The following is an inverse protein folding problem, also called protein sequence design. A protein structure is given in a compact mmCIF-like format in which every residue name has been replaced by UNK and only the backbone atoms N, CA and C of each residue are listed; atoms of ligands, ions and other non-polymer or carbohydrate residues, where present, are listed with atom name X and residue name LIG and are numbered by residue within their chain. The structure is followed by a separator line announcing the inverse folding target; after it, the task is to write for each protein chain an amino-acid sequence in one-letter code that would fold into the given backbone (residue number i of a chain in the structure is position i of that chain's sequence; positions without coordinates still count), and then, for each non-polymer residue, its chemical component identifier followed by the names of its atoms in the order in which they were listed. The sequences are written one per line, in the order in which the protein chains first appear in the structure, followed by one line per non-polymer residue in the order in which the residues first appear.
data_IF_918560967738
#
_entry.id   IF_918560967738
#
_cell.length_a   1.000
_cell.length_b   1.000
_cell.length_c   1.000
_cell.angle_alpha   90.00
_cell.angle_beta   90.00
_cell.angle_gamma   90.00
#
_symmetry.space_group_name_H-M   'P 1'
#
loop_
_entity.id
_entity.type
_entity.pdbx_description
1 polymer ?
#
# COMPACT_ATOMS: atom_id res chain seq x y z
N UNK A 1 4.64 -5.09 40.02
CA UNK A 1 5.18 -5.99 38.54
C UNK A 1 4.88 -4.85 37.38
N UNK A 2 6.03 -4.02 36.72
CA UNK A 2 5.71 -3.01 35.80
C UNK A 2 6.03 -3.42 34.74
N UNK A 3 4.96 -4.08 33.94
CA UNK A 3 6.07 -4.28 32.12
C UNK A 3 4.92 -4.49 31.30
N UNK A 4 4.09 -3.35 30.67
CA UNK A 4 3.59 -3.14 29.31
C UNK A 4 3.91 -2.65 28.54
N UNK A 5 4.90 -1.37 28.25
CA UNK A 5 4.95 -0.18 27.30
C UNK A 5 5.12 -1.11 25.73
N UNK A 6 5.68 -2.23 25.60
CA UNK A 6 5.96 -2.85 24.49
C UNK A 6 4.54 -3.38 23.54
N UNK A 7 3.61 -3.91 24.71
CA UNK A 7 2.58 -4.29 23.55
C UNK A 7 1.59 -3.07 22.81
N UNK A 8 1.39 -1.82 22.93
CA UNK A 8 0.55 -0.95 22.95
C UNK A 8 1.65 -0.47 21.19
N UNK A 9 2.72 -0.32 21.23
CA UNK A 9 3.30 0.14 20.29
C UNK A 9 3.27 -0.98 19.08
N UNK A 10 3.38 -2.62 19.46
CA UNK A 10 3.36 -2.96 18.20
C UNK A 10 2.11 -3.57 17.56
N UNK A 11 0.87 -3.13 18.30
CA UNK A 11 -0.27 -2.97 17.50
C UNK A 11 -0.20 -2.12 16.80
N UNK A 12 0.47 -0.68 16.46
CA UNK A 12 0.17 0.44 15.33
C UNK A 12 1.50 0.37 14.36
N UNK A 13 2.37 -0.57 14.76
CA UNK A 13 3.23 -1.33 13.87
C UNK A 13 3.10 -1.95 12.90
N UNK A 14 2.20 -3.05 13.33
CA UNK A 14 1.11 -3.93 12.23
C UNK A 14 -0.08 -3.62 11.64
N UNK A 15 -0.57 -2.54 12.12
CA UNK A 15 -1.93 -1.18 11.04
C UNK A 15 -0.80 -0.84 10.31
N UNK A 16 0.00 -0.34 10.52
CA UNK A 16 1.19 0.71 9.71
C UNK A 16 1.47 -0.50 8.81
N UNK A 17 2.33 -1.63 8.83
CA UNK A 17 2.92 -2.66 7.77
C UNK A 17 1.58 -2.92 6.52
N UNK A 18 0.66 -2.78 7.39
CA UNK A 18 -0.61 -3.67 6.77
C UNK A 18 -1.08 -2.09 5.73
N UNK A 19 -1.16 -1.25 6.23
CA UNK A 19 -1.63 -0.11 5.08
C UNK A 19 -0.16 0.09 4.31
N UNK A 20 0.77 -0.07 4.77
CA UNK A 20 1.93 0.38 3.70
C UNK A 20 1.71 -0.22 2.49
N UNK A 21 1.60 -2.30 2.86
CA UNK A 21 1.88 -3.17 1.91
C UNK A 21 0.82 -3.03 1.11
N UNK A 22 -0.60 -3.33 1.88
CA UNK A 22 -2.02 -2.75 0.97
C UNK A 22 -1.79 -1.67 -0.88
N UNK A 23 -1.54 -0.71 0.16
CA UNK A 23 -1.56 1.05 -0.29
C UNK A 23 -0.72 0.76 -1.79
N UNK A 24 0.90 0.07 -1.27
CA UNK A 24 1.40 -0.05 -2.52
C UNK A 24 1.30 -0.77 -3.49
N UNK A 25 0.64 -2.19 -3.18
CA UNK A 25 0.11 -2.87 -4.24
C UNK A 25 -0.91 -2.67 -4.81
N UNK A 26 -2.06 -2.03 -3.92
CA UNK A 26 -3.32 -1.40 -5.15
C UNK A 26 -2.64 -0.49 -5.90
N UNK A 27 -1.94 0.97 -5.50
CA UNK A 27 -1.33 1.91 -6.28
C UNK A 27 -0.72 1.29 -7.58
N UNK A 28 0.22 0.06 -7.47
CA UNK A 28 1.29 -0.46 -8.12
C UNK A 28 0.18 -0.98 -9.80
N UNK A 29 -0.69 -2.02 -8.79
CA UNK A 29 -1.46 -1.88 -10.08
C UNK A 29 -2.54 -1.52 -10.69
N UNK A 30 -2.69 -0.17 -10.42
CA UNK A 30 -3.78 0.56 -10.74
C UNK A 30 -2.73 1.22 -11.95
N UNK A 31 -1.71 1.51 -11.44
CA UNK A 31 -0.46 2.33 -12.73
C UNK A 31 -0.22 1.00 -13.33
N UNK A 32 0.30 -0.06 -13.34
CA UNK A 32 0.64 -0.92 -13.91
C UNK A 32 -0.82 -1.64 -14.94
N UNK A 33 -2.28 -1.73 -14.51
CA UNK A 33 -3.38 -1.47 -15.47
C UNK A 33 -3.64 -0.49 -16.26
N UNK A 34 -3.16 0.82 -16.15
CA UNK A 34 -3.20 1.66 -17.06
C UNK A 34 -1.74 1.87 -18.02
N UNK A 35 -0.74 1.48 -17.84
CA UNK A 35 0.45 0.91 -18.69
C UNK A 35 -0.20 0.17 -19.65
N UNK A 36 -1.19 -0.95 -19.06
CA UNK A 36 -1.29 -2.10 -19.72
C UNK A 36 -2.37 -1.61 -20.64
N UNK A 37 -3.23 -1.01 -20.45
CA UNK A 37 -4.26 -0.20 -21.11
C UNK A 37 -3.64 1.14 -22.31
N UNK A 38 -2.22 1.34 -22.40
CA UNK A 38 -1.39 2.26 -23.26
C UNK A 38 -2.01 3.76 -22.73
N UNK A 39 -2.70 3.85 -21.54
CA UNK A 39 -2.94 5.12 -21.26
C UNK A 39 -1.97 6.20 -21.34
N UNK A 40 -2.61 7.76 -21.33
CA UNK A 40 -1.35 8.81 -20.88
C UNK A 40 -1.47 8.91 -19.79
N UNK A 41 0.20 9.41 -19.21
CA UNK A 41 0.42 9.69 -18.08
C UNK A 41 -0.28 10.19 -17.07
N UNK A 42 -0.91 11.45 -17.55
CA UNK A 42 -2.31 12.10 -17.13
C UNK A 42 -3.19 11.87 -16.23
N UNK A 43 -3.56 10.85 -16.98
CA UNK A 43 -4.86 9.58 -16.60
C UNK A 43 -4.46 8.15 -15.61
N UNK A 44 -2.69 7.69 -15.57
CA UNK A 44 -2.00 7.46 -14.87
C UNK A 44 -2.25 8.20 -13.52
N UNK A 45 -2.30 9.52 -13.60
CA UNK A 45 -1.74 10.07 -11.98
C UNK A 45 -2.99 10.79 -11.55
N UNK A 46 -4.36 10.76 -12.76
CA UNK A 46 -5.62 11.14 -11.85
C UNK A 46 -6.34 9.81 -11.15
N UNK A 47 -6.14 8.31 -12.06
CA UNK A 47 -6.65 7.60 -11.39
C UNK A 47 -5.76 6.77 -10.43
N UNK A 48 -4.53 6.67 -10.22
CA UNK A 48 -3.96 6.42 -9.30
C UNK A 48 -3.71 7.45 -7.93
N UNK A 49 -4.20 8.40 -8.32
CA UNK A 49 -4.41 9.79 -6.68
C UNK A 49 -5.60 9.70 -6.18
N UNK A 50 -6.86 9.38 -7.22
CA UNK A 50 -7.98 8.94 -6.57
C UNK A 50 -8.79 7.86 -5.94
N UNK A 51 -7.82 6.76 -6.74
CA UNK A 51 -7.37 5.42 -5.60
C UNK A 51 -7.04 5.51 -4.78
N UNK A 52 -5.53 6.06 -4.80
CA UNK A 52 -4.85 6.00 -3.49
C UNK A 52 -5.47 6.58 -2.08
N UNK A 53 -6.39 7.62 -2.13
CA UNK A 53 -7.26 8.37 -1.00
C UNK A 53 -8.42 7.87 -0.82
N UNK A 54 -9.23 7.14 -2.09
CA UNK A 54 -10.52 6.59 -1.98
C UNK A 54 -10.22 5.05 -0.83
N UNK A 55 -9.15 4.72 -1.78
CA UNK A 55 -8.79 2.97 -0.87
C UNK A 55 -8.21 2.75 0.46
N UNK A 56 -7.09 3.99 0.49
CA UNK A 56 -6.96 4.48 2.14
C UNK A 56 -7.65 5.20 3.21
N UNK A 57 -8.81 5.71 2.60
CA UNK A 57 -10.16 6.10 3.31
C UNK A 57 -11.16 5.23 3.57
N UNK A 58 -11.53 4.18 2.48
CA UNK A 58 -11.95 2.99 2.54
C UNK A 58 -11.37 2.11 4.20
N UNK A 59 -9.99 1.86 3.88
CA UNK A 59 -9.43 1.11 4.66
C UNK A 59 -9.12 1.87 6.16
N UNK A 60 -9.20 2.91 6.50
CA UNK A 60 -8.94 3.71 7.13
C UNK A 60 -10.65 3.35 8.34
N UNK A 61 -11.59 3.90 7.60
CA UNK A 61 -12.93 3.12 8.16
C UNK A 61 -12.93 2.20 8.81
N UNK A 62 -12.69 1.10 7.52
CA UNK A 62 -12.55 -0.48 8.02
C UNK A 62 -12.04 -1.02 9.11
N UNK A 63 -10.82 -0.20 9.55
CA UNK A 63 -9.86 -0.35 10.69
C UNK A 63 -10.85 0.37 11.93
N UNK A 64 -11.01 1.64 11.36
CA UNK A 64 -11.93 2.12 12.80
C UNK A 64 -13.32 1.33 13.26
N UNK A 65 -13.79 0.83 12.45
CA UNK A 65 -15.31 0.03 12.90
C UNK A 65 -14.77 -1.08 13.36
N UNK A 66 -13.93 -2.02 12.86
CA UNK A 66 -13.37 -3.28 13.11
C UNK A 66 -13.01 -3.18 14.62
N UNK A 67 -12.02 -2.41 14.81
CA UNK A 67 -11.04 -2.05 16.10
C UNK A 67 -12.84 -1.57 17.45
N UNK A 68 -13.55 -1.22 16.80
CA UNK A 68 -14.55 -0.09 17.65
C UNK A 68 -15.54 -1.52 18.27
N UNK A 69 -15.62 -2.35 16.74
CA UNK A 69 -16.62 -3.58 17.04
C UNK A 69 -15.69 -4.00 18.16
N UNK A 70 -14.75 -4.64 17.65
CA UNK A 70 -14.04 -5.40 18.89
C UNK A 70 -13.98 -4.65 20.02
N UNK A 71 -14.48 -3.56 20.38
CA UNK A 71 -14.23 -3.07 21.85
C UNK A 71 -15.63 -3.21 22.56
N UNK A 72 -16.65 -2.79 21.43
CA UNK A 72 -17.99 -3.00 21.81
C UNK A 72 -18.28 -4.60 22.56
N UNK A 73 -18.20 -5.40 21.61
CA UNK A 73 -18.27 -6.84 21.73
C UNK A 73 -17.49 -7.15 23.13
N UNK A 74 -16.24 -6.80 23.84
CA UNK A 74 -15.48 -7.15 24.61
C UNK A 74 -15.72 -5.95 25.82
N UNK A 75 -16.53 -5.64 26.60
CA UNK A 75 -16.46 -4.42 27.61
C UNK A 75 -15.46 -4.82 28.92
N UNK A 76 -14.11 -5.14 28.38
CA UNK A 76 -13.45 -5.44 29.48
C UNK A 76 -12.84 -3.91 29.85
N UNK A 77 -12.64 -3.60 30.64
CA UNK A 77 -12.94 -2.24 31.77
C UNK A 77 -11.26 -1.65 31.74
N UNK A 78 -10.47 -2.47 31.31
CA UNK A 78 -8.81 -2.31 31.17
C UNK A 78 -8.31 -1.81 30.00
N UNK A 79 -8.45 -1.71 28.90
CA UNK A 79 -7.80 -1.90 27.35
C UNK A 79 -8.63 -0.66 26.80
N UNK A 80 -8.29 1.15 27.17
CA UNK A 80 -8.76 1.86 25.72
C UNK A 80 -7.21 1.48 24.55
N UNK A 81 -8.02 0.18 23.62
CA UNK A 81 -7.47 0.74 22.40
C UNK A 81 -7.96 1.96 21.86
N UNK A 82 -7.59 2.60 20.66
CA UNK A 82 -7.94 3.73 20.36
C UNK A 82 -8.39 3.25 18.77
N UNK A 83 -9.81 3.30 18.18
CA UNK A 83 -10.14 3.12 17.26
C UNK A 83 -9.39 4.19 16.09
N UNK A 84 -9.42 5.50 16.59
CA UNK A 84 -9.16 6.29 16.01
C UNK A 84 -7.27 6.51 15.37
N UNK A 85 -6.87 6.13 16.18
CA UNK A 85 -5.80 5.94 16.16
C UNK A 85 -4.86 5.10 15.23
N UNK A 86 -5.75 4.21 15.03
CA UNK A 86 -5.32 2.75 14.00
C UNK A 86 -5.26 2.91 12.65
N UNK A 87 -6.48 3.74 12.88
CA UNK A 87 -7.08 4.21 11.67
C UNK A 87 -6.58 5.00 10.75
N UNK A 88 -6.14 6.06 11.65
CA UNK A 88 -5.32 7.01 11.13
C UNK A 88 -3.59 6.67 10.88
N UNK A 89 -3.07 5.46 11.48
CA UNK A 89 -2.19 4.82 10.93
C UNK A 89 -1.74 3.99 10.04
N UNK A 90 -2.72 3.69 9.58
CA UNK A 90 -3.16 2.82 8.50
C UNK A 90 -3.60 3.90 7.04
N UNK A 91 -4.23 4.94 7.54
CA UNK A 91 -4.80 5.38 6.06
C UNK A 91 -3.05 6.30 5.89
N UNK A 92 -2.15 6.49 7.64
CA UNK A 92 -1.09 7.81 6.63
C UNK A 92 -0.29 7.01 6.01
N UNK A 93 -0.03 5.47 6.28
CA UNK A 93 0.70 4.36 6.26
C UNK A 93 0.19 3.94 4.39
N UNK A 94 -0.52 3.77 4.68
CA UNK A 94 -1.30 3.62 2.95
C UNK A 94 -1.10 4.54 2.02
N UNK A 95 -1.18 5.68 2.26
CA UNK A 95 -1.11 7.10 1.42
C UNK A 95 0.26 6.95 1.16
N UNK A 96 1.16 7.46 2.44
CA UNK A 96 2.48 7.40 2.46
C UNK A 96 3.16 6.69 1.16
N UNK A 97 3.00 5.41 1.67
CA UNK A 97 3.97 4.02 0.99
C UNK A 97 3.46 3.70 -0.67
N UNK A 98 1.91 3.83 -0.68
CA UNK A 98 1.21 3.91 -1.63
C UNK A 98 1.38 4.97 -2.97
N UNK A 99 1.86 5.68 -2.35
CA UNK A 99 2.25 7.05 -3.27
C UNK A 99 4.15 6.98 -4.07
N UNK A 100 4.68 5.77 -3.34
CA UNK A 100 5.44 5.44 -4.09
C UNK A 100 5.62 5.11 -5.59
N UNK A 101 4.68 4.05 -5.69
CA UNK A 101 4.64 3.51 -7.62
C UNK A 101 4.37 4.87 -8.55
N UNK A 102 3.90 5.99 -7.58
CA UNK A 102 2.91 7.45 -8.32
C UNK A 102 4.37 8.31 -8.72
N UNK A 103 4.89 8.06 -7.86
CA UNK A 103 6.76 9.56 -7.78
C UNK A 103 6.89 9.66 -9.09
N UNK A 104 6.90 8.41 -9.58
CA UNK A 104 7.66 7.99 -11.05
C UNK A 104 7.19 8.85 -12.16
N UNK A 105 5.73 8.75 -11.95
CA UNK A 105 4.59 9.60 -13.28
C UNK A 105 4.69 11.15 -12.89
N UNK A 106 4.54 11.32 -11.78
CA UNK A 106 4.67 12.93 -11.09
C UNK A 106 6.14 13.45 -11.30
N UNK A 107 7.20 12.45 -11.46
CA UNK A 107 8.22 12.88 -11.78
C UNK A 107 8.90 13.04 -13.34
N UNK A 108 7.81 12.27 -14.16
CA UNK A 108 7.87 12.75 -15.24
C UNK A 108 7.10 13.90 -15.98
N UNK A 109 6.33 14.18 -15.02
CA UNK A 109 5.95 15.55 -15.73
C UNK A 109 7.17 16.92 -15.29
N UNK A 110 7.49 16.58 -14.82
CA UNK A 110 8.89 17.98 -14.51
C UNK A 110 10.05 17.37 -15.06
N UNK A 111 10.18 16.71 -15.12
CA UNK A 111 11.63 15.49 -16.13
C UNK A 111 10.55 15.03 -17.37
N UNK A 112 10.94 15.33 -18.72
CA UNK A 112 11.12 14.90 -20.41
C UNK A 112 11.42 13.45 -20.38
N UNK A 113 11.17 12.56 -19.61
CA UNK A 113 11.78 11.42 -19.23
C UNK A 113 11.08 10.29 -20.79
N UNK A 114 11.69 9.46 -20.95
CA UNK A 114 11.52 8.89 -22.30
C UNK A 114 10.28 7.33 -21.70
N UNK A 115 9.61 7.22 -22.50
CA UNK A 115 8.25 5.73 -22.05
C UNK A 115 9.15 5.16 -21.73
N UNK A 116 9.99 4.26 -22.47
CA UNK A 116 10.92 3.10 -22.01
C UNK A 116 11.83 3.02 -20.04
N UNK A 117 12.30 4.57 -19.92
CA UNK A 117 12.65 4.74 -19.06
C UNK A 117 11.63 5.07 -17.82
N UNK A 118 10.36 5.77 -18.27
CA UNK A 118 9.53 5.63 -16.56
C UNK A 118 8.49 4.30 -15.93
N UNK A 119 8.95 3.61 -17.20
CA UNK A 119 8.63 2.12 -16.49
C UNK A 119 9.62 1.76 -16.06
N UNK A 120 10.95 1.59 -16.45
CA UNK A 120 12.05 0.70 -15.30
C UNK A 120 12.10 1.42 -14.37
N UNK A 121 12.33 2.83 -13.81
CA UNK A 121 12.46 3.52 -12.43
C UNK A 121 10.55 3.29 -11.84
N UNK A 122 9.52 3.08 -12.38
CA UNK A 122 8.74 2.68 -11.24
C UNK A 122 8.68 1.30 -10.94
N UNK A 123 8.98 0.22 -11.93
CA UNK A 123 9.38 -1.36 -11.52
C UNK A 123 10.57 -1.21 -10.44
N UNK A 124 11.89 -0.54 -11.02
CA UNK A 124 12.61 -0.62 -9.33
C UNK A 124 12.55 0.03 -8.41
N UNK A 125 12.14 1.44 -8.47
CA UNK A 125 11.30 2.15 -7.30
C UNK A 125 10.48 1.28 -6.32
N UNK A 126 9.20 0.70 -7.07
CA UNK A 126 8.40 0.18 -6.71
C UNK A 126 8.67 -1.38 -5.80
N UNK A 127 9.46 -2.21 -6.65
CA UNK A 127 10.47 -3.23 -6.52
C UNK A 127 10.97 -2.93 -4.87
N UNK A 128 11.83 -1.67 -4.61
CA UNK A 128 12.26 -1.36 -3.27
C UNK A 128 12.04 -1.43 -2.30
N UNK A 129 10.95 -0.57 -2.76
CA UNK A 129 9.80 -0.53 -1.63
C UNK A 129 9.11 -1.66 -1.53
N UNK A 130 8.77 -2.89 -2.00
CA UNK A 130 8.23 -3.76 -1.79
C UNK A 130 9.34 -4.69 -0.99
N UNK A 131 10.50 -4.84 -1.16
CA UNK A 131 11.38 -5.29 -0.13
C UNK A 131 11.96 -4.58 1.08
N UNK A 132 11.47 -3.42 1.46
CA UNK A 132 11.79 -2.67 2.34
C UNK A 132 10.73 -2.74 3.25
N UNK A 133 9.32 -2.61 2.93
CA UNK A 133 8.17 -3.37 3.59
C UNK A 133 7.91 -4.48 4.09
N UNK A 134 8.48 -5.65 3.24
CA UNK A 134 8.77 -6.97 3.39
C UNK A 134 9.70 -7.28 4.42
N UNK A 135 10.83 -6.84 4.48
CA UNK A 135 11.25 -6.82 5.68
C UNK A 135 11.29 -6.23 6.75
N UNK A 136 10.73 -5.25 6.97
CA UNK A 136 9.85 -4.74 8.37
C UNK A 136 9.31 -4.96 8.17
N UNK A 137 7.78 -5.90 7.85
CA UNK A 137 6.99 -6.88 7.85
C UNK A 137 7.50 -8.02 8.83
N UNK A 138 8.71 -8.78 7.96
CA UNK A 138 9.07 -9.87 8.46
C UNK A 138 9.70 -9.66 9.91
N UNK A 139 10.40 -8.49 9.97
CA UNK A 139 11.04 -7.75 11.75
C UNK A 139 10.37 -7.81 12.66
N UNK A 140 8.46 -6.95 12.43
CA UNK A 140 7.65 -7.48 13.16
C UNK A 140 7.03 -8.06 13.58
N UNK A 141 6.57 -9.07 12.56
CA UNK A 141 5.73 -10.29 12.58
C UNK A 141 6.70 -11.15 13.46
N UNK A 142 7.68 -11.50 13.33
CA UNK A 142 9.45 -12.23 13.89
C UNK A 142 8.91 -13.62 13.16
N UNK A 143 8.45 -13.44 11.81
CA UNK A 143 9.29 -14.36 10.54
C UNK A 143 10.63 -14.23 10.04
N UNK A 144 10.76 -15.12 9.25
CA UNK A 144 12.27 -14.90 7.85
C UNK A 144 12.02 -13.80 7.21
N UNK A 145 12.97 -12.74 7.56
CA UNK A 145 12.69 -10.90 6.87
C UNK A 145 13.06 -11.15 5.40
N UNK A 146 13.70 -11.84 4.92
CA UNK A 146 13.75 -12.05 3.61
C UNK A 146 12.92 -13.18 2.60
N UNK A 147 12.12 -13.83 3.36
CA UNK A 147 11.45 -14.17 3.02
C UNK A 147 9.85 -13.87 2.42
N UNK A 148 10.10 -12.75 4.10
CA UNK A 148 8.87 -11.69 3.69
C UNK A 148 8.93 -10.77 2.81
N UNK A 149 10.15 -9.93 2.41
CA UNK A 149 10.49 -9.40 1.17
C UNK A 149 9.68 -10.29 0.19
N UNK A 150 10.69 -11.26 -0.11
CA UNK A 150 9.99 -11.91 -1.45
C UNK A 150 8.57 -12.49 -1.36
N UNK A 151 7.58 -12.41 -0.57
CA UNK A 151 6.42 -12.62 -0.77
C UNK A 151 5.69 -11.56 -0.96
N UNK A 152 6.14 -10.48 -0.72
CA UNK A 152 5.90 -8.86 -0.94
C UNK A 152 5.99 -8.62 -2.44
N UNK A 153 7.07 -8.97 -2.67
CA UNK A 153 7.25 -9.08 -4.20
C UNK A 153 6.50 -9.47 -5.01
N UNK A 154 6.16 -10.85 -4.81
CA UNK A 154 5.66 -11.70 -5.47
C UNK A 154 4.17 -11.45 -5.54
N UNK A 155 3.70 -11.23 -4.51
CA UNK A 155 2.24 -10.80 -4.20
C UNK A 155 1.81 -9.16 -5.07
N UNK A 156 2.85 -8.35 -4.94
CA UNK A 156 2.97 -7.54 -5.58
C UNK A 156 3.06 -7.46 -6.77
N UNK A 157 4.07 -8.08 -7.57
CA UNK A 157 4.21 -8.53 -8.96
C UNK A 157 3.01 -9.50 -9.38
N UNK A 158 2.34 -10.23 -9.01
CA UNK A 158 1.38 -10.78 -9.61
C UNK A 158 0.13 -10.16 -9.75
N UNK A 159 -0.41 -9.17 -8.54
CA UNK A 159 -1.28 -8.01 -9.11
C UNK A 159 -1.62 -7.16 -9.85
N UNK A 160 0.15 -6.49 -9.69
CA UNK A 160 0.45 -5.91 -11.12
C UNK A 160 0.26 -6.65 -12.42
N UNK A 161 0.71 -7.77 -12.70
CA UNK A 161 0.67 -8.43 -13.86
C UNK A 161 -1.06 -8.64 -14.53
N UNK A 162 -1.25 -9.29 -13.47
CA UNK A 162 -3.39 -9.36 -13.45
C UNK A 162 -3.70 -7.51 -13.85
N UNK A 163 -3.06 -6.84 -13.30
CA UNK A 163 -4.57 -5.44 -13.70
C UNK A 163 -3.29 -5.26 -15.27
N UNK A 164 -2.56 -5.43 -15.54
CA UNK A 164 -1.49 -4.97 -16.86
C UNK A 164 -2.39 -6.15 -17.38
N UNK A 165 -2.34 -6.95 -17.31
CA UNK A 165 -3.40 -7.80 -18.54
C UNK A 165 -4.68 -7.51 -18.62
N UNK A 166 -5.26 -7.17 -17.52
CA UNK A 166 -6.73 -6.75 -17.45
C UNK A 166 -6.61 -5.23 -18.14
N UNK A 167 -5.95 -4.64 -18.12
CA UNK A 167 -5.66 -3.24 -19.15
C UNK A 167 -5.28 -3.59 -20.50
N UNK A 168 -4.47 -4.65 -21.09
CA UNK A 168 -3.95 -4.82 -22.01
C UNK A 168 -5.26 -5.41 -22.92
N UNK A 169 -6.19 -6.40 -22.57
CA UNK A 169 -7.46 -7.34 -22.79
C UNK A 169 -8.01 -5.55 -23.12
N UNK A 170 -8.39 -4.78 -22.44
CA UNK A 170 -9.57 -4.30 -21.93
C UNK A 170 -9.15 -2.67 -23.43
N UNK A 171 -7.67 -2.32 -23.75
CA UNK A 171 -7.00 -1.33 -24.04
C UNK A 171 -7.96 -0.83 -25.64
N UNK A 172 -8.31 -1.76 -26.18
CA UNK A 172 -9.07 -1.17 -27.70
C UNK A 172 -10.74 -0.71 -27.07
N UNK A 173 -11.07 -0.40 -25.63
CA UNK A 173 -12.04 0.47 -25.23
C UNK A 173 -11.42 1.66 -25.04
N UNK A 174 -10.66 2.42 -24.81
CA UNK A 174 -9.46 3.37 -24.16
C UNK A 174 -9.45 4.23 -25.04
#
# INVERSE_FOLDING_TARGET
MKKRPKRKIKKYLEEFVYGATDGSITTFAVVAGALGASLKASVVIILGFANLFADGFSMAISSYLSSRSHEDLHKTEDHKKTPTKKAIATFLSFVVIGFIPLITFVASLFYQMSESSKFIYTIILTGVAFIIIGYIKGNITKKNKILSSLESLFIGGTAAAIAYLVGYFLRGLA
#
